data_IF_278827103958
#
_entry.id   IF_278827103958
#
_cell.length_a   1.000
_cell.length_b   1.000
_cell.length_c   1.000
_cell.angle_alpha   90.00
_cell.angle_beta   90.00
_cell.angle_gamma   90.00
#
_symmetry.space_group_name_H-M   'P 1'
#
loop_
_entity.id
_entity.type
_entity.pdbx_description
1 polymer ?
#
# COMPACT_ATOMS: atom_id res chain seq x y z
N UNK A 1 37.44 -51.85 -38.65
CA UNK A 1 37.22 -51.03 -37.20
C UNK A 1 36.38 -49.45 -37.78
N UNK A 2 36.17 -48.93 -38.39
CA UNK A 2 36.12 -47.35 -38.51
C UNK A 2 34.56 -47.23 -38.53
N UNK A 3 33.26 -48.10 -38.32
CA UNK A 3 32.66 -47.16 -38.73
C UNK A 3 31.67 -46.85 -36.82
N UNK A 4 31.98 -48.09 -36.39
CA UNK A 4 31.15 -48.10 -34.66
C UNK A 4 31.61 -46.58 -33.94
N UNK A 5 32.87 -46.27 -34.35
CA UNK A 5 33.44 -45.08 -33.47
C UNK A 5 33.00 -43.71 -34.06
N UNK A 6 32.25 -43.90 -35.11
CA UNK A 6 31.57 -42.87 -36.06
C UNK A 6 30.16 -42.59 -35.61
N UNK A 7 29.59 -43.52 -35.42
CA UNK A 7 28.33 -43.75 -34.50
C UNK A 7 28.29 -43.06 -33.06
N UNK A 8 29.22 -43.36 -32.83
CA UNK A 8 29.13 -43.38 -30.99
C UNK A 8 30.01 -41.91 -30.59
N UNK A 9 30.45 -41.37 -31.83
CA UNK A 9 31.00 -39.93 -31.88
C UNK A 9 29.91 -39.10 -32.43
N UNK A 10 28.69 -39.76 -33.03
CA UNK A 10 27.20 -38.65 -33.47
C UNK A 10 26.29 -38.58 -32.37
N UNK A 11 26.61 -39.71 -31.83
CA UNK A 11 25.19 -40.17 -30.60
C UNK A 11 26.07 -39.11 -28.95
N UNK A 12 27.33 -39.41 -28.78
CA UNK A 12 28.07 -38.23 -27.70
C UNK A 12 27.52 -36.98 -28.23
N UNK A 13 27.47 -36.73 -29.47
CA UNK A 13 27.30 -34.71 -29.47
C UNK A 13 26.08 -34.26 -29.65
N UNK A 14 25.26 -35.34 -29.83
CA UNK A 14 23.57 -35.14 -29.50
C UNK A 14 23.20 -35.08 -27.68
N UNK A 15 23.69 -35.89 -27.55
CA UNK A 15 23.56 -36.34 -25.41
C UNK A 15 23.68 -34.96 -25.42
N UNK A 16 25.66 -33.90 -25.65
CA UNK A 16 25.63 -33.20 -25.47
C UNK A 16 25.25 -31.45 -25.61
N UNK A 17 24.40 -31.93 -26.76
CA UNK A 17 23.51 -30.47 -27.33
C UNK A 17 22.01 -31.03 -25.98
N UNK A 18 21.44 -32.06 -26.27
CA UNK A 18 20.33 -32.26 -25.15
C UNK A 18 20.75 -32.21 -23.81
N UNK A 19 22.15 -31.85 -23.26
CA UNK A 19 22.19 -32.26 -21.42
C UNK A 19 22.06 -30.29 -21.59
N UNK A 20 22.66 -29.75 -22.55
CA UNK A 20 22.73 -28.50 -22.73
C UNK A 20 21.54 -27.22 -22.31
N UNK A 21 20.27 -27.91 -23.53
CA UNK A 21 19.41 -27.34 -23.63
C UNK A 21 18.49 -28.00 -22.21
N UNK A 22 18.82 -29.00 -21.41
CA UNK A 22 17.56 -29.53 -20.22
C UNK A 22 18.41 -28.37 -19.12
N UNK A 23 19.70 -28.43 -19.48
CA UNK A 23 20.41 -27.15 -18.29
C UNK A 23 19.59 -25.80 -18.42
N UNK A 24 19.70 -25.42 -19.68
CA UNK A 24 18.93 -24.53 -20.33
C UNK A 24 17.32 -24.12 -19.42
N UNK A 25 16.57 -25.27 -19.81
CA UNK A 25 15.22 -25.46 -19.38
C UNK A 25 15.47 -25.18 -18.07
N UNK A 26 15.94 -26.11 -17.20
CA UNK A 26 16.20 -25.77 -15.64
C UNK A 26 16.89 -24.78 -15.14
N UNK A 27 17.46 -23.73 -15.59
CA UNK A 27 18.27 -22.61 -14.82
C UNK A 27 16.69 -21.76 -15.56
N UNK A 28 16.02 -21.47 -16.25
CA UNK A 28 15.22 -20.83 -16.78
C UNK A 28 13.62 -21.02 -16.22
N UNK A 29 13.19 -22.10 -16.20
CA UNK A 29 11.90 -22.35 -15.95
C UNK A 29 12.27 -23.02 -13.70
N UNK A 30 12.98 -23.19 -14.25
CA UNK A 30 12.93 -23.86 -12.06
C UNK A 30 13.60 -22.53 -11.45
N UNK A 31 14.79 -21.41 -12.17
CA UNK A 31 15.87 -20.80 -11.54
C UNK A 31 15.33 -19.60 -11.64
N UNK A 32 14.39 -19.00 -12.42
CA UNK A 32 14.09 -17.64 -12.90
C UNK A 32 12.89 -17.04 -11.90
N UNK A 33 12.70 -17.50 -10.01
CA UNK A 33 12.15 -17.22 -9.74
C UNK A 33 12.48 -15.77 -8.62
N UNK A 34 13.64 -15.20 -8.76
CA UNK A 34 14.62 -14.74 -7.73
C UNK A 34 14.42 -13.09 -8.19
N UNK A 35 14.28 -12.35 -9.63
CA UNK A 35 14.77 -11.08 -9.42
C UNK A 35 12.82 -9.95 -9.70
N UNK A 36 11.92 -10.98 -9.63
CA UNK A 36 10.53 -10.26 -9.10
C UNK A 36 10.26 -9.67 -7.99
N UNK A 37 10.90 -10.05 -7.07
CA UNK A 37 10.77 -9.58 -5.84
C UNK A 37 11.04 -7.91 -5.53
N UNK A 38 12.29 -7.46 -6.13
CA UNK A 38 13.06 -6.44 -5.70
C UNK A 38 12.28 -5.34 -7.23
N UNK A 39 11.84 -5.80 -7.71
CA UNK A 39 10.81 -4.67 -9.05
C UNK A 39 9.66 -4.67 -8.28
N UNK A 40 8.93 -5.84 -7.69
CA UNK A 40 7.70 -5.51 -7.02
C UNK A 40 8.09 -4.98 -5.50
N UNK A 41 8.28 -4.91 -5.05
CA UNK A 41 8.87 -4.00 -3.65
C UNK A 41 8.90 -2.69 -4.09
N UNK A 42 9.75 -2.56 -5.40
CA UNK A 42 9.86 -0.70 -5.46
C UNK A 42 8.89 -0.16 -6.19
N UNK A 43 8.06 -1.13 -6.64
CA UNK A 43 6.71 -0.77 -7.58
C UNK A 43 5.40 -0.34 -6.43
N UNK A 44 5.37 -1.42 -5.40
CA UNK A 44 4.82 -1.46 -4.47
C UNK A 44 4.92 -0.26 -3.03
N UNK A 45 6.02 0.01 -3.09
CA UNK A 45 6.65 1.67 -2.09
C UNK A 45 6.37 3.00 -3.03
N UNK A 46 6.32 2.73 -4.33
CA UNK A 46 6.43 3.75 -5.31
C UNK A 46 4.77 4.44 -5.06
N UNK A 47 3.63 2.96 -5.55
CA UNK A 47 2.85 3.27 -5.51
C UNK A 47 2.01 3.84 -3.78
N UNK A 48 2.80 3.43 -3.00
CA UNK A 48 2.35 3.86 -1.42
C UNK A 48 2.26 5.43 -1.70
N UNK A 49 3.74 5.77 -2.31
CA UNK A 49 3.76 7.47 -2.14
C UNK A 49 2.85 8.29 -3.26
N UNK A 50 2.97 7.86 -4.44
CA UNK A 50 2.54 8.39 -5.18
C UNK A 50 0.58 8.56 -4.63
N UNK A 51 0.23 7.03 -4.43
CA UNK A 51 -0.80 7.54 -3.84
C UNK A 51 -1.43 8.59 -2.52
N UNK A 52 0.12 8.42 -1.67
CA UNK A 52 -0.46 9.38 -0.55
C UNK A 52 -0.02 10.96 -1.17
N UNK A 53 0.35 11.21 -1.82
CA UNK A 53 0.46 12.67 -2.68
C UNK A 53 -0.54 12.60 -4.17
N UNK A 54 -1.34 11.62 -4.25
CA UNK A 54 -2.49 11.87 -5.23
C UNK A 54 -3.55 12.12 -4.04
N UNK A 55 -3.42 11.48 -3.07
CA UNK A 55 -4.98 11.78 -1.85
C UNK A 55 -4.79 12.93 -1.66
N UNK A 56 -4.08 13.67 -1.27
CA UNK A 56 -3.83 15.18 -0.52
C UNK A 56 -4.22 16.17 -1.32
N UNK A 57 -3.62 15.91 -3.16
CA UNK A 57 -4.03 16.42 -3.74
C UNK A 57 -5.95 16.48 -4.41
N UNK A 58 -6.64 15.72 -4.32
CA UNK A 58 -7.86 15.27 -4.84
C UNK A 58 -8.69 15.80 -4.10
N UNK A 59 -9.62 16.46 -4.92
CA UNK A 59 -10.60 17.55 -4.43
C UNK A 59 -11.99 16.92 -4.35
N UNK A 60 -12.52 17.24 -3.38
CA UNK A 60 -13.89 16.45 -2.89
C UNK A 60 -15.15 17.61 -3.26
N UNK A 61 -15.57 17.06 -4.68
CA UNK A 61 -16.73 17.92 -5.02
C UNK A 61 -18.42 17.84 -4.34
N UNK A 62 -18.48 16.91 -3.48
CA UNK A 62 -19.18 17.03 -2.94
C UNK A 62 -18.61 17.73 -1.44
N UNK A 63 -17.45 18.28 -0.97
CA UNK A 63 -17.37 19.40 0.10
C UNK A 63 -16.61 20.72 -0.86
N UNK A 64 -17.09 21.16 -1.70
CA UNK A 64 -17.21 22.13 -2.13
C UNK A 64 -15.90 22.09 -3.26
N UNK A 65 -15.34 21.32 -3.36
CA UNK A 65 -13.95 21.09 -4.46
C UNK A 65 -12.87 21.37 -3.65
N UNK A 66 -13.19 21.17 -2.16
CA UNK A 66 -12.20 21.13 -0.76
C UNK A 66 -11.14 20.10 -1.65
N UNK A 67 -9.92 20.30 -0.76
CA UNK A 67 -8.67 18.98 -0.99
C UNK A 67 -8.58 18.51 0.52
N UNK A 68 -8.49 17.26 -0.31
CA UNK A 68 -8.81 16.16 1.23
C UNK A 68 -7.57 16.78 2.00
N UNK A 69 -6.52 17.35 1.67
CA UNK A 69 -5.55 18.07 2.68
C UNK A 69 -6.17 18.80 3.34
N UNK A 70 -6.86 19.84 3.10
CA UNK A 70 -7.81 20.54 3.68
C UNK A 70 -8.74 19.67 4.22
N UNK A 71 -9.62 18.79 4.44
CA UNK A 71 -10.68 17.74 4.65
C UNK A 71 -10.17 17.36 6.19
N UNK A 72 -8.29 16.25 5.97
CA UNK A 72 -7.85 15.94 7.07
C UNK A 72 -7.50 17.27 8.08
N UNK A 73 -6.89 18.32 7.51
CA UNK A 73 -6.72 19.52 8.51
C UNK A 73 -8.09 20.15 9.16
N UNK A 74 -9.17 20.39 8.53
CA UNK A 74 -10.46 20.42 9.78
C UNK A 74 -10.67 19.43 10.39
N UNK A 75 -10.95 17.51 10.26
CA UNK A 75 -10.91 17.02 10.86
C UNK A 75 -9.86 17.20 12.21
N UNK A 76 -8.38 17.25 12.05
CA UNK A 76 -7.51 17.10 12.76
C UNK A 76 -7.93 18.14 13.99
N UNK A 77 -8.09 19.66 13.64
CA UNK A 77 -7.75 21.03 14.01
C UNK A 77 -9.59 21.13 15.18
N UNK A 78 -10.13 20.29 14.43
CA UNK A 78 -11.80 20.11 15.26
C UNK A 78 -11.94 18.92 16.22
N UNK A 79 -11.17 17.64 15.95
CA UNK A 79 -11.13 16.48 16.55
C UNK A 79 -10.05 16.44 18.05
N UNK A 80 -9.76 18.01 18.50
CA UNK A 80 -8.37 17.84 19.78
C UNK A 80 -9.04 16.73 20.74
N UNK A 81 -10.25 16.02 21.04
CA UNK A 81 -10.25 15.07 22.46
C UNK A 81 -10.51 13.65 21.86
N UNK A 82 -9.91 13.36 20.28
CA UNK A 82 -10.08 12.12 19.91
C UNK A 82 -11.23 11.09 20.19
N UNK A 83 -12.32 12.01 20.41
CA UNK A 83 -13.60 10.87 20.31
C UNK A 83 -13.87 10.13 19.24
N UNK A 84 -14.71 8.87 19.56
CA UNK A 84 -15.47 8.27 18.17
C UNK A 84 -16.50 9.12 17.56
N UNK A 85 -17.06 10.07 17.84
CA UNK A 85 -17.79 10.65 16.98
C UNK A 85 -17.17 12.24 16.78
N UNK A 86 -15.81 12.26 16.50
CA UNK A 86 -15.47 13.53 16.02
C UNK A 86 -16.19 13.43 14.50
N UNK A 87 -16.45 14.80 13.99
CA UNK A 87 -16.89 14.62 12.88
C UNK A 87 -16.24 15.80 11.94
N UNK A 88 -15.68 16.24 12.69
CA UNK A 88 -15.26 17.72 11.81
C UNK A 88 -16.34 19.49 11.46
N UNK A 89 -15.99 20.28 10.82
CA UNK A 89 -16.78 21.67 10.72
C UNK A 89 -17.26 21.79 9.04
N UNK A 90 -16.64 21.29 8.40
CA UNK A 90 -16.78 21.14 6.98
C UNK A 90 -18.13 20.36 6.98
N UNK A 91 -18.92 20.46 6.10
CA UNK A 91 -19.91 19.71 5.47
C UNK A 91 -20.04 19.54 4.19
N UNK A 92 -20.40 18.04 3.81
CA UNK A 92 -20.10 17.52 2.42
C UNK A 92 -21.11 16.90 1.97
N UNK A 93 -21.92 17.76 0.92
CA UNK A 93 -23.03 17.24 0.75
C UNK A 93 -22.87 16.33 -0.16
N UNK A 94 -23.40 15.33 0.01
CA UNK A 94 -22.54 14.07 -1.12
C UNK A 94 -23.39 12.78 -0.92
N UNK A 95 -24.89 13.28 -2.12
CA UNK A 95 -26.00 11.81 -1.94
C UNK A 95 -26.83 12.02 -0.97
N UNK A 96 -27.94 10.99 -0.15
CA UNK A 96 -28.71 11.58 0.62
C UNK A 96 -28.35 11.76 1.97
N UNK A 97 -27.44 12.03 2.46
CA UNK A 97 -26.93 12.41 3.57
C UNK A 97 -25.91 13.55 3.65
N UNK A 98 -26.18 14.64 4.72
CA UNK A 98 -25.48 15.90 4.86
C UNK A 98 -24.08 14.67 6.01
N UNK A 99 -22.57 14.57 5.43
CA UNK A 99 -21.75 14.20 6.15
C UNK A 99 -20.71 15.16 6.32
N UNK A 100 -20.32 14.90 7.27
CA UNK A 100 -18.82 16.00 7.37
C UNK A 100 -17.80 15.37 7.35
N UNK A 101 -16.53 16.42 7.07
CA UNK A 101 -15.36 15.89 6.62
C UNK A 101 -14.66 15.07 7.07
N UNK A 102 -14.98 14.39 8.79
CA UNK A 102 -13.78 13.32 9.58
C UNK A 102 -14.86 12.32 8.60
N UNK A 103 -15.82 11.70 8.65
CA UNK A 103 -16.69 10.79 8.30
C UNK A 103 -16.26 10.43 6.44
N UNK A 104 -16.41 11.90 5.92
CA UNK A 104 -16.32 11.75 4.48
C UNK A 104 -14.92 10.90 3.86
N UNK A 105 -13.61 11.79 4.54
CA UNK A 105 -12.53 11.39 4.59
C UNK A 105 -12.20 9.73 5.32
N UNK A 106 -12.52 9.49 6.16
CA UNK A 106 -13.14 8.00 6.60
C UNK A 106 -13.28 7.10 5.54
N UNK A 107 -14.22 7.75 5.06
CA UNK A 107 -15.24 6.53 4.24
C UNK A 107 -14.61 6.31 2.95
N UNK A 108 -14.32 7.69 1.87
CA UNK A 108 -13.78 8.07 0.54
C UNK A 108 -12.21 7.59 0.83
N UNK A 109 -11.16 7.58 1.97
CA UNK A 109 -10.08 7.10 1.84
C UNK A 109 -10.28 5.57 1.87
N UNK A 110 -11.29 5.03 2.70
CA UNK A 110 -11.30 3.75 3.00
C UNK A 110 -11.38 3.22 1.38
N UNK A 111 -12.19 3.72 0.74
CA UNK A 111 -13.32 3.24 -0.82
C UNK A 111 -12.01 3.40 -1.84
N UNK A 112 -10.81 4.01 -1.33
CA UNK A 112 -9.57 4.24 -2.16
C UNK A 112 -8.81 3.33 -2.01
N UNK A 113 -8.50 3.74 -1.20
CA UNK A 113 -7.53 1.92 -0.30
C UNK A 113 -7.90 0.68 -1.19
N UNK A 114 -8.94 0.14 -0.78
CA UNK A 114 -9.45 -0.78 -1.91
C UNK A 114 -9.09 -1.09 -2.86
N UNK A 115 -9.84 0.18 -3.59
CA UNK A 115 -9.49 -0.23 -5.21
C UNK A 115 -8.03 0.27 -5.37
N UNK A 116 -6.97 0.48 -4.55
CA UNK A 116 -5.61 0.57 -4.86
C UNK A 116 -5.02 -0.59 -4.60
N UNK A 117 -5.21 -1.05 -2.97
CA UNK A 117 -4.29 -1.45 -2.80
C UNK A 117 -4.79 -3.43 -2.66
N UNK A 118 -6.51 -3.37 -2.39
CA UNK A 118 -7.29 -4.35 -2.12
C UNK A 118 -7.56 -4.94 -3.57
N UNK A 119 -7.76 -4.68 -4.11
CA UNK A 119 -7.75 -5.02 -5.94
C UNK A 119 -6.41 -5.83 -5.98
N UNK A 120 -5.68 -5.58 -5.67
CA UNK A 120 -4.00 -5.89 -6.34
C UNK A 120 -3.52 -6.99 -5.00
N UNK A 121 -4.63 -7.50 -4.17
CA UNK A 121 -4.08 -8.12 -2.63
C UNK A 121 -2.83 -7.89 -2.26
N UNK A 122 -2.92 -6.67 -1.88
CA UNK A 122 -1.57 -6.21 -1.06
C UNK A 122 -2.16 -5.84 0.15
N UNK A 123 -1.05 -6.18 1.27
CA UNK A 123 -1.65 -6.09 2.71
C UNK A 123 -0.99 -4.71 2.70
N UNK A 124 -2.29 -3.70 3.38
CA UNK A 124 -1.31 -2.42 3.73
C UNK A 124 -2.64 -2.62 4.97
N UNK A 125 -1.59 -0.99 6.03
CA UNK A 125 -2.27 -0.44 6.51
C UNK A 125 -2.04 0.78 7.08
N UNK A 126 -3.14 1.71 6.58
CA UNK A 126 -3.46 3.04 6.20
C UNK A 126 -3.48 3.81 7.73
N UNK A 127 -3.15 4.79 7.81
CA UNK A 127 -3.32 5.73 9.62
C UNK A 127 -2.87 6.90 9.29
N UNK A 128 -3.54 7.52 9.94
CA UNK A 128 -4.19 9.32 9.90
C UNK A 128 -3.84 9.60 11.23
N UNK A 129 -2.88 10.35 11.86
CA UNK A 129 -1.92 10.30 13.39
C UNK A 129 -1.38 12.09 13.13
N UNK A 130 -2.35 12.68 14.24
CA UNK A 130 -1.31 14.32 15.18
C UNK A 130 -0.34 13.94 15.63
N UNK A 131 0.11 12.62 15.63
CA UNK A 131 1.71 12.59 16.29
C UNK A 131 2.06 11.45 15.53
N UNK A 132 3.28 12.47 14.89
CA UNK A 132 4.15 11.57 13.91
C UNK A 132 4.75 10.14 14.40
N UNK A 133 4.98 10.47 15.73
CA UNK A 133 6.01 9.47 16.33
C UNK A 133 5.14 8.25 16.90
N UNK A 134 4.08 8.08 16.49
CA UNK A 134 3.09 7.31 17.53
C UNK A 134 1.81 7.11 16.35
N UNK A 135 2.36 6.06 15.37
CA UNK A 135 1.65 5.53 14.01
C UNK A 135 0.87 4.14 14.75
N UNK A 136 1.53 3.46 15.53
CA UNK A 136 0.70 2.17 16.11
C UNK A 136 -0.17 2.48 17.37
N UNK A 137 -0.19 3.44 18.20
CA UNK A 137 -0.71 4.09 19.37
C UNK A 137 -2.30 4.40 19.00
N UNK A 138 -3.48 3.33 19.01
CA UNK A 138 -4.70 3.40 18.65
C UNK A 138 -5.52 4.82 19.22
N UNK A 139 -5.07 5.34 20.07
CA UNK A 139 -5.17 7.08 20.93
C UNK A 139 -5.03 8.04 20.58
N UNK A 140 -4.63 8.29 19.37
CA UNK A 140 -4.14 8.82 18.48
C UNK A 140 -4.18 9.38 17.01
N UNK A 141 -4.66 8.21 16.75
CA UNK A 141 -5.09 8.34 14.86
C UNK A 141 -6.45 8.58 14.65
N UNK A 142 -6.67 9.82 14.28
CA UNK A 142 -7.91 10.13 13.85
C UNK A 142 -8.66 8.94 12.79
N UNK A 143 -7.67 8.31 12.11
CA UNK A 143 -8.35 7.21 11.37
C UNK A 143 -7.11 6.15 10.91
N UNK A 144 -7.80 4.66 11.15
CA UNK A 144 -6.71 3.64 11.08
C UNK A 144 -7.74 2.88 10.03
N UNK A 145 -6.88 1.97 8.79
CA UNK A 145 -7.78 1.08 8.07
C UNK A 145 -7.86 -0.07 9.04
N UNK A 146 -7.80 -0.23 9.93
CA UNK A 146 -7.81 -2.17 11.25
C UNK A 146 -8.83 -2.06 10.77
N UNK A 147 -9.60 -3.51 10.47
CA UNK A 147 -10.85 -3.94 10.48
C UNK A 147 -11.03 -3.99 12.35
N UNK A 148 -12.03 -3.79 12.56
CA UNK A 148 -12.38 -3.88 14.00
C UNK A 148 -11.97 -5.24 14.52
N UNK A 149 -11.79 -4.71 16.03
CA UNK A 149 -11.40 -5.80 16.58
C UNK A 149 -9.47 -6.57 16.69
N UNK A 150 -8.83 -5.70 14.87
CA UNK A 150 -7.51 -5.89 14.52
C UNK A 150 -6.95 -5.43 15.01
N UNK A 151 -5.00 -5.23 15.67
CA UNK A 151 -3.92 -4.87 16.26
C UNK A 151 -3.21 -5.06 14.89
N UNK A 152 -2.68 -3.52 14.64
CA UNK A 152 -1.14 -3.35 13.72
C UNK A 152 -0.77 -4.48 13.80
N UNK A 153 0.03 -5.53 14.44
CA UNK A 153 1.11 -6.64 14.71
C UNK A 153 0.19 -7.91 13.95
N UNK A 154 -1.11 -7.94 14.28
CA UNK A 154 -1.54 -8.95 12.99
C UNK A 154 -1.71 -8.32 11.88
N UNK A 155 -1.57 -7.50 11.42
CA UNK A 155 -2.05 -6.93 9.74
C UNK A 155 -0.84 -7.66 8.84
N UNK A 156 0.74 -7.56 9.58
CA UNK A 156 1.73 -7.81 8.76
C UNK A 156 2.21 -8.54 9.65
N UNK A 157 2.01 -10.01 10.59
CA UNK A 157 2.51 -10.95 11.06
C UNK A 157 3.08 -12.05 10.33
N UNK A 158 4.84 -11.66 10.40
CA UNK A 158 5.25 -12.98 9.75
C UNK A 158 6.33 -12.10 8.66
N UNK A 159 5.67 -10.63 8.38
CA UNK A 159 6.32 -10.11 6.88
C UNK A 159 7.19 -9.07 7.11
N UNK A 160 7.69 -8.43 6.00
CA UNK A 160 8.83 -6.84 6.66
C UNK A 160 7.75 -5.55 6.62
N UNK A 161 7.65 -4.93 6.62
CA UNK A 161 7.05 -3.44 6.32
C UNK A 161 7.87 -2.44 5.71
N UNK A 162 7.31 -1.65 4.79
CA UNK A 162 7.95 -0.28 4.45
C UNK A 162 6.84 0.45 4.82
N UNK A 163 6.76 1.50 4.85
CA UNK A 163 6.29 2.70 5.47
C UNK A 163 6.68 4.18 4.56
N UNK A 164 5.31 4.51 3.93
CA UNK A 164 5.43 6.03 3.50
C UNK A 164 4.72 6.69 4.55
N UNK A 165 5.22 7.91 4.65
CA UNK A 165 4.87 8.73 5.38
C UNK A 165 4.78 10.21 4.93
N UNK A 166 3.86 11.10 5.04
CA UNK A 166 3.69 12.59 4.52
C UNK A 166 3.16 13.36 5.39
N UNK A 167 3.53 14.24 5.72
CA UNK A 167 3.62 15.56 6.34
C UNK A 167 2.17 16.33 6.39
N UNK A 168 1.51 16.73 6.36
CA UNK A 168 0.98 17.82 6.15
C UNK A 168 0.67 19.47 7.45
N UNK A 169 1.23 20.41 6.66
CA UNK A 169 1.24 21.77 6.96
C UNK A 169 -0.14 21.90 7.70
N UNK A 170 -0.52 22.19 9.10
CA UNK A 170 -1.12 22.43 9.91
C UNK A 170 -1.15 23.90 10.64
N UNK A 171 -1.91 24.91 10.82
CA UNK A 171 -2.24 25.79 11.36
C UNK A 171 -1.53 25.75 12.99
N UNK A 172 -2.30 24.81 13.43
CA UNK A 172 -2.52 24.56 14.18
C UNK A 172 -1.90 23.26 15.40
N UNK A 173 -2.07 22.36 14.51
CA UNK A 173 -1.67 21.28 15.34
C UNK A 173 -0.89 20.28 13.67
N UNK A 174 -0.12 19.84 13.40
CA UNK A 174 0.69 19.28 12.45
C UNK A 174 -0.13 17.82 12.75
N UNK A 175 -0.40 17.16 11.01
CA UNK A 175 -0.65 15.93 10.76
C UNK A 175 0.10 15.23 10.34
N UNK A 176 0.30 13.62 10.28
CA UNK A 176 0.56 13.01 9.24
C UNK A 176 -0.12 11.51 8.76
N UNK A 177 0.02 11.52 7.83
CA UNK A 177 -0.27 9.71 6.89
C UNK A 177 0.62 9.37 6.83
N UNK A 178 0.34 7.73 7.44
CA UNK A 178 1.13 6.93 7.57
C UNK A 178 0.69 5.62 6.06
N UNK A 179 1.65 5.40 5.13
CA UNK A 179 0.96 3.90 4.42
C UNK A 179 1.92 3.07 4.56
N UNK A 180 1.76 1.78 5.49
CA UNK A 180 2.18 0.62 5.76
C UNK A 180 2.18 -0.70 4.64
N UNK A 181 2.81 -1.04 3.59
CA UNK A 181 2.60 -2.12 3.06
C UNK A 181 3.43 -3.41 3.91
N UNK A 182 2.88 -4.38 3.98
CA UNK A 182 3.95 -5.77 4.27
C UNK A 182 3.79 -6.42 3.25
N UNK A 183 5.00 -6.92 3.36
CA UNK A 183 5.89 -7.60 2.32
C UNK A 183 6.00 -8.93 2.69
N UNK A 184 5.96 -10.30 1.81
CA UNK A 184 5.86 -11.49 2.51
C UNK A 184 7.19 -12.18 2.22
#
# INVERSE_FOLDING_TARGET
MKKGQMEIMGIAIVVIILSMVFLFVVKFVLFSKDDTSSAREFAESSMAANFLNTLQETNARECAGISFSSLYQDCAENCLDYKPNCQGLIECTGGTENIKSCEYIRKKTSEMLVKVFGERKVQYYFVATTDAEKFTDASNQLFNSLPDGKTFDEICSGNSMKAKFQHLPAKSNPFSLGLFICEP
#
